data_IF_184474221393
#
_entry.id   IF_184474221393
#
_cell.length_a   1.000
_cell.length_b   1.000
_cell.length_c   1.000
_cell.angle_alpha   90.00
_cell.angle_beta   90.00
_cell.angle_gamma   90.00
#
_symmetry.space_group_name_H-M   'P 1'
#
loop_
_entity.id
_entity.type
_entity.pdbx_description
1 polymer ?
#
# COMPACT_ATOMS: atom_id res chain seq x y z
N UNK A 1 2.18 -20.61 -8.53
CA UNK A 1 1.06 -19.94 -7.80
C UNK A 1 1.14 -18.98 -7.02
N UNK A 2 2.20 -19.31 -6.53
CA UNK A 2 3.09 -17.99 -5.07
C UNK A 2 3.08 -16.69 -5.20
N UNK A 3 3.35 -16.99 -6.48
CA UNK A 3 4.47 -15.49 -7.68
C UNK A 3 3.32 -14.70 -7.56
N UNK A 4 2.13 -14.72 -8.15
CA UNK A 4 1.44 -14.59 -8.83
C UNK A 4 0.18 -14.04 -7.73
N UNK A 5 0.08 -14.69 -6.66
CA UNK A 5 -0.76 -14.53 -5.46
C UNK A 5 0.15 -12.99 -4.60
N UNK A 6 1.48 -12.70 -4.71
CA UNK A 6 1.88 -12.03 -4.13
C UNK A 6 2.18 -10.85 -5.49
N UNK A 7 2.02 -10.79 -6.29
CA UNK A 7 2.03 -9.35 -7.83
C UNK A 7 0.66 -8.64 -7.21
N UNK A 8 -0.29 -9.77 -7.16
CA UNK A 8 -1.39 -8.97 -6.84
C UNK A 8 -1.88 -8.98 -5.45
N UNK A 9 -1.13 -8.89 -4.67
CA UNK A 9 -0.94 -7.78 -3.56
C UNK A 9 -0.28 -6.93 -3.29
N UNK A 10 0.68 -6.98 -4.09
CA UNK A 10 1.67 -5.50 -4.35
C UNK A 10 0.80 -4.66 -5.39
N UNK A 11 -0.20 -5.46 -6.56
CA UNK A 11 -1.19 -4.23 -6.90
C UNK A 11 -1.96 -3.95 -6.18
N UNK A 12 -2.90 -4.54 -4.80
CA UNK A 12 -3.84 -4.02 -4.62
C UNK A 12 -3.51 -2.88 -3.36
N UNK A 13 -2.08 -3.25 -2.65
CA UNK A 13 -2.07 -2.28 -2.16
C UNK A 13 -1.39 -0.95 -2.54
N UNK A 14 -0.94 -0.85 -3.79
CA UNK A 14 -0.55 0.36 -4.78
C UNK A 14 -2.22 1.33 -5.37
N UNK A 15 -2.74 0.18 -5.29
CA UNK A 15 -4.25 1.03 -5.96
C UNK A 15 -5.26 0.86 -4.80
N UNK A 16 -4.94 0.68 -3.31
CA UNK A 16 -5.10 1.02 -2.15
C UNK A 16 -4.81 2.84 -1.78
N UNK A 17 -3.58 2.85 -1.45
CA UNK A 17 -2.33 3.78 -1.77
C UNK A 17 -2.83 5.15 -2.63
N UNK A 18 -3.02 4.95 -3.72
CA UNK A 18 -3.14 6.14 -4.68
C UNK A 18 -4.58 6.08 -4.67
N UNK A 19 -5.84 5.52 -4.00
CA UNK A 19 -6.96 5.70 -3.60
C UNK A 19 -7.18 7.00 -2.58
N UNK A 20 -5.98 6.73 -1.47
CA UNK A 20 -5.80 7.44 -0.22
C UNK A 20 -5.64 8.98 -0.77
N UNK A 21 -4.27 9.14 -1.57
CA UNK A 21 -3.50 9.71 -2.30
C UNK A 21 -4.18 11.26 -3.25
N UNK A 22 -5.65 10.34 -3.80
CA UNK A 22 -6.56 10.97 -4.22
C UNK A 22 -7.61 11.94 -3.03
N UNK A 23 -7.45 11.15 -2.14
CA UNK A 23 -8.63 11.52 -0.69
C UNK A 23 -7.78 13.03 -0.58
N UNK A 24 -6.26 12.33 -0.28
CA UNK A 24 -5.91 13.57 0.50
C UNK A 24 -5.48 14.78 -0.41
N UNK A 25 -5.82 15.08 -1.42
CA UNK A 25 -5.57 16.45 -2.40
C UNK A 25 -7.27 16.98 -1.83
N UNK A 26 -8.30 16.79 -1.26
CA UNK A 26 -9.31 17.39 -0.61
C UNK A 26 -8.76 17.79 0.63
N UNK A 27 -9.52 18.68 1.04
CA UNK A 27 -9.09 19.23 2.69
C UNK A 27 -10.42 18.88 3.63
N UNK A 28 -10.52 18.31 4.59
CA UNK A 28 -12.12 17.94 5.32
C UNK A 28 -11.80 18.60 6.99
N UNK A 29 -11.20 18.98 7.25
CA UNK A 29 -10.72 19.68 8.39
C UNK A 29 -9.87 18.71 9.44
N UNK A 30 -8.95 20.16 9.78
CA UNK A 30 -7.53 19.29 10.96
C UNK A 30 -7.97 18.33 11.20
N UNK A 31 -8.79 17.39 11.95
CA UNK A 31 -9.04 16.43 12.32
C UNK A 31 -9.05 15.22 12.00
N UNK A 32 -9.93 15.32 10.76
CA UNK A 32 -10.08 14.02 9.54
C UNK A 32 -8.63 14.46 9.08
N UNK A 33 -8.04 15.28 8.76
CA UNK A 33 -6.55 15.65 7.78
C UNK A 33 -5.79 14.54 8.57
N UNK A 34 -5.44 14.33 10.05
CA UNK A 34 -4.48 14.07 10.78
C UNK A 34 -5.05 12.67 10.87
N UNK A 35 -5.95 12.20 10.93
CA UNK A 35 -6.35 10.90 10.78
C UNK A 35 -6.41 9.90 9.47
N UNK A 36 -6.39 11.13 8.21
CA UNK A 36 -6.25 10.55 7.01
C UNK A 36 -4.10 10.43 6.58
N UNK A 37 -3.53 11.05 7.30
CA UNK A 37 -2.09 11.22 7.29
C UNK A 37 -1.57 9.39 7.83
N UNK A 38 -2.42 9.37 8.60
CA UNK A 38 -2.01 8.24 9.60
C UNK A 38 -2.55 7.09 8.83
N UNK A 39 -3.71 7.11 8.05
CA UNK A 39 -3.93 6.00 7.20
C UNK A 39 -2.74 5.83 6.31
N UNK A 40 -2.55 6.99 5.47
CA UNK A 40 -1.74 6.94 4.40
C UNK A 40 -0.77 6.56 4.84
N UNK A 41 0.10 6.77 6.09
CA UNK A 41 1.42 5.73 6.65
C UNK A 41 1.62 4.35 6.88
N UNK A 42 0.39 3.65 7.01
CA UNK A 42 -0.28 2.38 6.86
C UNK A 42 -0.40 1.95 5.98
N UNK A 43 -0.70 2.69 4.67
CA UNK A 43 -0.95 2.30 3.26
C UNK A 43 0.45 2.25 2.68
N UNK A 44 1.63 3.20 2.68
CA UNK A 44 2.72 2.73 2.39
C UNK A 44 3.65 2.01 2.84
N UNK A 45 3.53 1.67 4.07
CA UNK A 45 3.62 0.76 5.62
C UNK A 45 3.21 -0.65 4.49
N UNK A 46 1.82 -1.00 4.32
CA UNK A 46 1.43 -2.39 3.37
C UNK A 46 2.04 -2.31 1.98
N UNK A 47 2.61 -1.42 1.88
CA UNK A 47 3.13 -1.38 0.03
C UNK A 47 4.44 -1.87 0.12
N UNK A 48 4.75 -0.91 1.11
CA UNK A 48 6.68 -1.65 1.26
C UNK A 48 6.59 -3.16 1.76
N UNK A 49 5.76 -3.98 2.61
CA UNK A 49 5.73 -5.19 3.11
C UNK A 49 5.49 -5.71 1.93
N UNK A 50 4.58 -5.37 1.06
CA UNK A 50 4.00 -6.60 -0.01
C UNK A 50 4.96 -6.64 -1.24
N UNK A 51 5.70 -5.55 -1.17
CA UNK A 51 6.81 -5.75 -2.53
C UNK A 51 8.07 -6.40 -1.75
N UNK A 52 8.27 -6.15 -0.41
CA UNK A 52 9.13 -7.13 0.34
C UNK A 52 9.31 -8.54 0.51
N UNK A 53 7.68 -8.74 0.44
CA UNK A 53 6.90 -10.27 0.65
C UNK A 53 7.48 -10.96 -0.74
N UNK A 54 7.05 -9.93 -1.83
CA UNK A 54 7.12 -10.50 -3.48
C UNK A 54 8.94 -10.57 -4.20
N UNK A 55 9.45 -9.80 -3.25
CA UNK A 55 10.65 -9.79 -3.71
C UNK A 55 11.78 -11.39 -2.68
N UNK A 56 11.31 -11.38 -1.82
CA UNK A 56 11.30 -12.97 -1.20
C UNK A 56 10.86 -13.85 -1.41
N UNK A 57 9.65 -13.68 -2.27
CA UNK A 57 9.41 -14.89 -3.06
C UNK A 57 10.14 -15.05 -4.70
N UNK A 58 10.66 -14.02 -5.32
CA UNK A 58 11.05 -13.84 -6.04
C UNK A 58 12.11 -14.35 -5.83
N UNK A 59 13.25 -14.30 -4.38
CA UNK A 59 14.69 -14.65 -4.11
C UNK A 59 14.58 -16.51 -3.67
N UNK A 60 13.23 -16.83 -3.57
CA UNK A 60 13.28 -18.46 -2.89
C UNK A 60 12.82 -19.18 -3.68
N UNK A 61 12.54 -18.98 -4.78
CA UNK A 61 12.06 -19.27 -5.94
C UNK A 61 13.12 -19.60 -7.08
N UNK A 62 14.18 -18.91 -6.96
CA UNK A 62 15.27 -18.95 -8.01
C UNK A 62 15.94 -20.49 -7.84
#
# INVERSE_FOLDING_TARGET
MELAKARLGVSQAESELKRLERIMDKRYGVGIDLALCDTMRVAQRRVSEAREHLTRIKAGNA
#
